data_IF_990585681378
#
_entry.id   IF_990585681378
#
_cell.length_a   1.000
_cell.length_b   1.000
_cell.length_c   1.000
_cell.angle_alpha   90.00
_cell.angle_beta   90.00
_cell.angle_gamma   90.00
#
_symmetry.space_group_name_H-M   'P 1'
#
loop_
_entity.id
_entity.type
_entity.pdbx_description
1 polymer ?
#
# COMPACT_ATOMS: atom_id res chain seq x y z
N UNK A 1 -40.43 -72.12 -14.18
CA UNK A 1 -39.63 -71.13 -13.53
C UNK A 1 -38.28 -71.61 -14.57
N UNK A 2 -37.52 -70.72 -15.36
CA UNK A 2 -36.24 -71.05 -15.98
C UNK A 2 -35.58 -70.08 -15.48
N UNK A 3 -34.38 -70.26 -14.64
CA UNK A 3 -33.59 -69.09 -13.85
C UNK A 3 -32.48 -69.42 -14.73
N UNK A 4 -32.67 -68.04 -15.22
CA UNK A 4 -31.49 -67.51 -16.54
C UNK A 4 -30.40 -66.83 -15.75
N UNK A 5 -29.48 -68.19 -15.79
CA UNK A 5 -28.19 -67.92 -15.38
C UNK A 5 -27.57 -66.38 -15.26
N UNK A 6 -26.80 -65.66 -14.18
CA UNK A 6 -26.41 -64.61 -14.70
C UNK A 6 -25.10 -64.52 -15.51
N UNK A 7 -25.42 -64.42 -16.55
CA UNK A 7 -24.08 -64.28 -17.66
C UNK A 7 -23.00 -63.17 -17.05
N UNK A 8 -22.33 -64.07 -16.49
CA UNK A 8 -20.92 -63.41 -15.72
C UNK A 8 -20.46 -62.52 -17.41
N UNK A 9 -20.45 -60.98 -17.32
CA UNK A 9 -19.30 -61.06 -18.73
C UNK A 9 -18.05 -61.42 -18.53
N UNK A 10 -17.46 -62.23 -19.46
CA UNK A 10 -15.64 -62.65 -19.66
C UNK A 10 -15.28 -61.56 -19.58
N UNK A 11 -15.82 -60.90 -20.01
CA UNK A 11 -14.44 -59.70 -20.81
C UNK A 11 -13.76 -59.00 -20.09
N UNK A 12 -12.37 -59.25 -19.64
CA UNK A 12 -11.27 -58.30 -18.80
C UNK A 12 -10.93 -57.29 -19.91
N UNK A 13 -11.14 -55.83 -19.73
CA UNK A 13 -10.78 -54.97 -20.53
C UNK A 13 -9.38 -54.80 -19.50
N UNK A 14 -8.21 -55.05 -20.32
CA UNK A 14 -6.89 -54.65 -19.73
C UNK A 14 -6.39 -53.02 -20.91
N UNK A 15 -6.43 -52.25 -19.99
CA UNK A 15 -5.81 -50.84 -20.31
C UNK A 15 -4.32 -50.68 -20.09
N UNK A 16 -3.07 -51.35 -20.85
CA UNK A 16 -1.92 -51.55 -21.02
C UNK A 16 -1.03 -50.38 -20.95
N UNK A 17 -1.99 -49.43 -21.33
CA UNK A 17 -1.50 -47.86 -21.83
C UNK A 17 -2.37 -46.76 -21.99
N UNK A 18 -2.82 -45.64 -21.56
CA UNK A 18 -3.77 -44.40 -21.32
C UNK A 18 -2.86 -43.64 -21.45
N UNK A 19 -2.60 -42.65 -22.66
CA UNK A 19 -1.96 -41.95 -23.37
C UNK A 19 -3.08 -40.71 -23.48
N UNK A 20 -3.12 -38.96 -22.01
CA UNK A 20 -3.58 -38.27 -22.82
C UNK A 20 -2.51 -37.22 -23.50
N UNK A 21 -3.41 -36.49 -24.30
CA UNK A 21 -2.50 -35.17 -24.93
C UNK A 21 -3.42 -34.38 -24.73
N UNK A 22 -2.53 -33.19 -24.25
CA UNK A 22 -3.45 -32.08 -24.22
C UNK A 22 -2.61 -31.23 -25.17
N UNK A 23 -3.31 -30.25 -26.09
CA UNK A 23 -2.50 -28.99 -27.45
C UNK A 23 -1.96 -28.63 -26.30
N UNK A 24 -0.73 -28.13 -26.30
CA UNK A 24 0.09 -27.14 -25.52
C UNK A 24 0.55 -27.46 -24.53
N UNK A 25 0.58 -28.57 -23.80
CA UNK A 25 1.18 -28.66 -22.40
C UNK A 25 2.08 -30.35 -22.17
N UNK A 26 3.74 -30.27 -22.41
CA UNK A 26 4.49 -31.03 -22.32
C UNK A 26 5.44 -32.18 -21.32
N UNK A 27 3.94 -31.81 -19.98
CA UNK A 27 4.84 -32.36 -19.11
C UNK A 27 3.74 -34.03 -18.42
N UNK A 28 4.11 -34.77 -18.31
CA UNK A 28 3.42 -35.92 -17.67
C UNK A 28 2.25 -35.59 -16.71
N UNK A 29 1.23 -35.76 -16.86
CA UNK A 29 -0.13 -35.34 -15.82
C UNK A 29 0.07 -36.88 -14.80
N UNK A 30 0.56 -36.84 -13.69
CA UNK A 30 -0.21 -37.71 -12.78
C UNK A 30 -1.54 -37.80 -12.59
N UNK A 31 -2.15 -39.26 -12.94
CA UNK A 31 -3.26 -39.13 -13.29
C UNK A 31 -3.83 -40.34 -12.12
N UNK A 32 -4.88 -39.71 -11.18
CA UNK A 32 -5.24 -40.84 -10.21
C UNK A 32 -6.32 -41.83 -11.00
N UNK A 33 -5.98 -42.88 -10.69
CA UNK A 33 -7.15 -43.88 -11.33
C UNK A 33 -7.76 -44.35 -10.50
N UNK A 34 -8.99 -44.11 -10.44
CA UNK A 34 -10.18 -44.40 -9.33
C UNK A 34 -11.23 -45.59 -9.96
N UNK A 35 -11.47 -46.64 -9.60
CA UNK A 35 -12.82 -47.35 -9.77
C UNK A 35 -13.74 -47.30 -9.10
N UNK A 36 -14.79 -46.97 -9.21
CA UNK A 36 -16.00 -47.38 -8.61
C UNK A 36 -16.81 -47.49 -8.89
N UNK A 37 -17.75 -48.29 -8.14
CA UNK A 37 -19.26 -48.89 -9.08
C UNK A 37 -18.82 -48.79 -10.76
N UNK A 38 -17.93 -49.53 -11.05
CA UNK A 38 -17.44 -50.28 -12.37
C UNK A 38 -17.46 -48.84 -13.58
N UNK A 39 -17.01 -47.72 -13.09
CA UNK A 39 -17.00 -46.82 -13.84
C UNK A 39 -15.51 -46.00 -13.35
N UNK A 40 -14.48 -45.64 -14.26
CA UNK A 40 -12.80 -45.80 -14.13
C UNK A 40 -13.18 -44.21 -14.63
N UNK A 41 -13.06 -43.42 -13.53
CA UNK A 41 -13.08 -41.93 -13.01
C UNK A 41 -11.49 -41.30 -13.56
N UNK A 42 -11.49 -40.55 -14.33
CA UNK A 42 -9.69 -39.85 -14.39
C UNK A 42 -10.15 -38.50 -13.95
N UNK A 43 -9.17 -38.28 -12.73
CA UNK A 43 -9.27 -36.94 -12.31
C UNK A 43 -8.05 -36.05 -12.92
N UNK A 44 -7.59 -35.50 -14.13
CA UNK A 44 -6.46 -34.74 -13.52
C UNK A 44 -6.06 -33.96 -12.87
N UNK A 45 -4.73 -34.17 -11.89
CA UNK A 45 -4.55 -33.65 -10.72
C UNK A 45 -3.50 -32.52 -11.44
N UNK A 46 -3.62 -31.68 -11.16
CA UNK A 46 -3.00 -30.42 -11.62
C UNK A 46 -1.99 -29.97 -10.45
N UNK A 47 -0.76 -31.01 -10.15
CA UNK A 47 0.27 -31.23 -9.14
C UNK A 47 0.56 -29.77 -8.83
N UNK A 48 0.08 -29.33 -7.44
CA UNK A 48 -0.25 -27.60 -7.12
C UNK A 48 1.21 -27.25 -6.72
N UNK A 49 2.05 -26.48 -7.69
CA UNK A 49 3.89 -26.40 -7.16
C UNK A 49 4.18 -25.67 -8.44
N UNK A 50 4.05 -24.21 -8.57
CA UNK A 50 5.10 -23.36 -9.06
C UNK A 50 4.33 -21.67 -9.74
N UNK A 51 4.32 -21.33 -8.29
CA UNK A 51 3.90 -19.71 -8.83
C UNK A 51 4.14 -19.16 -9.73
N UNK A 52 3.26 -19.11 -10.75
CA UNK A 52 2.95 -18.42 -12.17
C UNK A 52 4.30 -17.84 -12.96
N UNK A 53 3.87 -18.03 -14.13
CA UNK A 53 5.21 -17.43 -14.82
C UNK A 53 3.77 -16.51 -15.71
N UNK A 54 3.67 -15.16 -15.89
CA UNK A 54 3.13 -14.93 -17.00
C UNK A 54 3.92 -13.29 -17.98
N UNK A 55 4.60 -14.90 -18.89
CA UNK A 55 4.62 -13.30 -20.14
C UNK A 55 3.43 -13.21 -21.43
N UNK A 56 2.95 -14.32 -20.76
CA UNK A 56 1.74 -14.40 -21.85
C UNK A 56 0.76 -15.42 -20.94
N UNK A 57 -1.02 -15.41 -21.38
CA UNK A 57 -1.68 -16.26 -20.19
C UNK A 57 -1.60 -17.56 -20.05
N UNK A 58 -0.79 -18.39 -20.00
CA UNK A 58 -0.29 -19.75 -20.47
C UNK A 58 1.23 -20.34 -19.80
N UNK A 59 1.90 -18.89 -19.78
CA UNK A 59 3.55 -19.79 -19.40
C UNK A 59 3.25 -20.30 -17.83
N UNK A 60 4.34 -21.26 -17.22
CA UNK A 60 4.59 -21.48 -16.34
C UNK A 60 6.41 -21.75 -15.84
N UNK A 61 6.86 -21.05 -14.47
CA UNK A 61 8.34 -21.42 -14.18
C UNK A 61 8.71 -22.51 -14.15
N UNK A 62 9.49 -23.33 -14.51
CA UNK A 62 10.28 -24.34 -14.50
C UNK A 62 11.10 -24.88 -13.52
N UNK A 63 11.71 -24.13 -12.87
CA UNK A 63 12.76 -23.80 -11.41
C UNK A 63 12.41 -23.12 -10.48
N UNK A 64 13.42 -22.68 -9.76
CA UNK A 64 13.16 -21.94 -8.41
C UNK A 64 14.45 -20.85 -8.63
N UNK A 65 15.26 -21.46 -9.65
CA UNK A 65 16.27 -19.97 -10.40
C UNK A 65 15.05 -18.53 -11.13
N UNK A 66 14.39 -19.35 -12.08
CA UNK A 66 13.05 -18.58 -12.54
C UNK A 66 12.63 -17.51 -12.12
N UNK A 67 12.76 -16.07 -12.30
CA UNK A 67 11.88 -14.65 -12.07
C UNK A 67 10.36 -14.82 -12.50
N UNK A 68 9.96 -14.65 -11.10
CA UNK A 68 8.40 -15.01 -11.48
C UNK A 68 7.56 -13.55 -11.84
N UNK A 69 7.04 -13.73 -12.92
CA UNK A 69 5.84 -12.26 -12.94
C UNK A 69 4.84 -12.84 -13.40
N UNK A 70 3.68 -11.53 -12.89
CA UNK A 70 2.20 -11.92 -12.45
C UNK A 70 1.79 -11.00 -13.39
N UNK A 71 1.27 -10.93 -14.12
CA UNK A 71 0.28 -9.99 -14.99
C UNK A 71 -1.42 -9.65 -14.53
N UNK A 72 -1.95 -10.78 -13.83
CA UNK A 72 -3.04 -10.48 -12.71
C UNK A 72 -2.39 -10.21 -11.37
N UNK A 73 -3.63 -10.15 -10.50
CA UNK A 73 -3.76 -9.78 -9.54
C UNK A 73 -3.08 -10.91 -8.35
N UNK A 74 -2.29 -10.84 -7.58
CA UNK A 74 -2.02 -11.80 -6.62
C UNK A 74 -2.53 -11.45 -5.12
N UNK A 75 -2.85 -13.18 -4.49
CA UNK A 75 -3.41 -12.63 -3.35
C UNK A 75 -2.93 -13.47 -2.57
N UNK A 76 -2.52 -13.07 -1.61
CA UNK A 76 -1.79 -14.24 -0.22
C UNK A 76 -2.50 -14.04 0.29
N UNK A 77 -2.57 -15.29 1.62
CA UNK A 77 -3.40 -15.10 2.83
C UNK A 77 -5.02 -15.79 2.84
N UNK A 78 -5.62 -15.12 1.64
CA UNK A 78 -6.67 -15.26 1.43
C UNK A 78 -7.44 -16.23 0.50
N UNK A 79 -8.36 -16.93 0.46
CA UNK A 79 -9.20 -17.85 -0.83
C UNK A 79 -9.43 -17.19 -1.67
N UNK A 80 -10.42 -15.99 -1.64
CA UNK A 80 -10.49 -15.44 -2.85
C UNK A 80 -10.85 -13.62 -2.35
N UNK A 81 -10.28 -12.95 -3.49
CA UNK A 81 -10.57 -11.73 -3.14
C UNK A 81 -11.98 -10.69 -2.46
N UNK A 82 -12.96 -12.06 -3.14
CA UNK A 82 -14.42 -11.19 -2.26
C UNK A 82 -14.60 -11.66 -1.09
N UNK A 83 -13.67 -12.24 -0.33
CA UNK A 83 -13.34 -12.98 1.52
C UNK A 83 -12.62 -11.45 1.86
N UNK A 84 -12.46 -10.34 1.25
CA UNK A 84 -11.77 -9.20 1.86
C UNK A 84 -13.12 -8.31 2.89
N UNK A 85 -12.58 -7.62 3.86
CA UNK A 85 -13.49 -6.71 4.40
C UNK A 85 -14.36 -6.43 3.78
N UNK A 86 -15.48 -5.41 3.61
CA UNK A 86 -16.13 -4.78 2.94
C UNK A 86 -15.45 -3.63 2.34
N UNK A 87 -15.10 -2.59 3.84
CA UNK A 87 -14.31 -1.52 3.51
C UNK A 87 -12.89 -1.48 2.45
N UNK A 88 -12.04 -2.65 2.59
CA UNK A 88 -11.19 -2.96 1.86
C UNK A 88 -11.60 -3.68 0.72
N UNK A 89 -12.71 -4.04 0.46
CA UNK A 89 -12.78 -4.72 -1.11
C UNK A 89 -12.67 -4.16 -2.18
N UNK A 90 -12.85 -3.11 -2.42
CA UNK A 90 -13.13 -1.92 -3.56
C UNK A 90 -11.27 -1.79 -3.81
N UNK A 91 -10.52 -1.68 -2.78
CA UNK A 91 -9.35 -1.38 -3.10
C UNK A 91 -8.63 -2.41 -3.53
N UNK A 92 -8.82 -3.95 -2.51
CA UNK A 92 -8.21 -5.06 -2.68
C UNK A 92 -8.50 -5.70 -4.36
N UNK A 93 -9.62 -5.31 -4.84
CA UNK A 93 -9.92 -5.37 -6.30
C UNK A 93 -9.03 -4.84 -7.15
N UNK A 94 -9.04 -3.97 -6.78
CA UNK A 94 -7.83 -2.99 -7.84
C UNK A 94 -6.07 -3.33 -7.40
N UNK A 95 -6.14 -3.27 -6.39
CA UNK A 95 -4.51 -3.51 -6.29
C UNK A 95 -4.35 -5.03 -6.85
N UNK A 96 -2.73 -4.96 -7.51
CA UNK A 96 -2.15 -5.95 -7.84
C UNK A 96 -1.50 -7.31 -6.93
N UNK A 97 -1.52 -6.45 -5.86
CA UNK A 97 -1.25 -7.00 -4.71
C UNK A 97 -1.55 -6.85 -3.46
N UNK A 98 -2.40 -8.15 -2.92
CA UNK A 98 -3.00 -8.35 -1.83
C UNK A 98 -2.54 -9.24 -0.98
N UNK A 99 -2.23 -8.68 0.47
CA UNK A 99 -1.42 -9.56 1.44
C UNK A 99 -2.67 -9.68 2.68
N UNK A 100 -2.99 -10.52 3.30
CA UNK A 100 -3.82 -10.78 4.39
C UNK A 100 -2.58 -11.41 5.45
N UNK A 101 -2.47 -10.36 6.30
CA UNK A 101 -1.31 -10.55 7.01
C UNK A 101 -0.41 -9.27 7.09
N UNK A 102 0.35 -9.61 7.75
CA UNK A 102 1.82 -8.78 7.85
C UNK A 102 2.83 -8.92 6.60
N UNK A 103 3.78 -7.67 6.24
CA UNK A 103 4.61 -8.31 5.25
C UNK A 103 6.03 -7.84 5.49
N UNK A 104 7.20 -8.18 5.77
CA UNK A 104 8.44 -8.22 5.64
C UNK A 104 8.95 -8.01 4.33
N UNK A 105 9.73 -7.02 4.26
CA UNK A 105 10.70 -6.45 2.94
C UNK A 105 11.64 -6.91 3.41
N UNK A 106 13.08 -7.37 2.92
CA UNK A 106 14.43 -7.46 2.95
C UNK A 106 14.67 -6.36 2.05
N UNK A 107 14.40 -4.84 2.11
CA UNK A 107 14.77 -4.84 1.02
C UNK A 107 13.68 -2.37 0.79
N UNK A 108 14.32 -2.45 -0.29
CA UNK A 108 13.73 -0.72 -0.52
C UNK A 108 12.20 -0.82 -0.70
N UNK A 109 11.26 -0.31 -0.42
CA UNK A 109 10.04 0.03 -1.20
C UNK A 109 10.04 1.20 -2.07
N UNK A 110 9.49 0.90 -3.19
CA UNK A 110 9.30 2.11 -4.33
C UNK A 110 8.51 2.62 -4.72
N UNK A 111 7.60 3.71 -4.14
CA UNK A 111 6.39 4.20 -4.78
C UNK A 111 6.71 5.30 -5.62
N UNK A 112 5.36 5.12 -6.51
CA UNK A 112 5.32 5.90 -7.63
C UNK A 112 4.14 7.19 -7.07
N UNK A 113 4.38 8.50 -6.72
CA UNK A 113 3.51 9.83 -6.95
C UNK A 113 3.67 10.48 -7.58
N UNK A 114 2.37 11.01 -8.08
CA UNK A 114 2.28 12.43 -8.84
C UNK A 114 2.64 13.62 -8.41
N UNK A 115 3.09 13.98 -7.26
CA UNK A 115 3.50 15.46 -6.12
C UNK A 115 4.74 15.09 -4.97
N UNK A 116 5.56 15.77 -4.88
CA UNK A 116 6.29 15.72 -3.73
C UNK A 116 6.08 17.54 -3.07
N UNK A 117 6.22 17.42 -1.69
CA UNK A 117 5.62 18.28 -1.16
C UNK A 117 6.59 19.88 -1.28
N UNK A 118 7.53 19.89 -2.06
CA UNK A 118 8.76 21.00 -2.49
C UNK A 118 8.19 22.10 -2.86
N UNK A 119 6.73 22.27 -2.76
CA UNK A 119 5.82 23.30 -3.14
C UNK A 119 5.63 24.23 -1.80
N UNK A 120 5.83 23.71 -1.15
CA UNK A 120 5.60 24.83 0.20
C UNK A 120 6.71 25.51 0.64
N UNK A 121 8.10 25.62 0.15
CA UNK A 121 9.03 26.27 0.03
C UNK A 121 8.92 27.54 -1.37
N UNK A 122 8.42 26.53 -2.15
CA UNK A 122 8.62 27.85 -3.66
C UNK A 122 7.38 28.65 -3.01
N UNK A 123 6.16 28.00 -2.88
CA UNK A 123 4.92 28.57 -2.58
C UNK A 123 5.64 30.17 -1.58
N UNK A 124 6.51 30.32 -0.68
CA UNK A 124 6.28 30.64 0.53
C UNK A 124 7.87 31.94 -0.14
N UNK A 125 8.79 31.23 -0.70
CA UNK A 125 10.04 32.12 -0.77
C UNK A 125 9.59 33.38 -2.57
N UNK A 126 8.88 32.43 -3.44
CA UNK A 126 8.67 32.97 -5.00
C UNK A 126 6.93 33.24 -4.84
N UNK A 127 6.41 33.09 -4.20
CA UNK A 127 5.13 33.70 -4.02
C UNK A 127 3.67 32.73 -4.93
N UNK A 128 4.66 31.69 -5.62
CA UNK A 128 4.05 30.45 -6.72
C UNK A 128 4.56 29.55 -6.59
N UNK A 129 3.95 27.78 -6.53
CA UNK A 129 4.45 27.01 -7.00
C UNK A 129 4.26 26.01 -8.29
N UNK A 130 4.74 25.91 -8.66
CA UNK A 130 4.67 24.82 -10.56
C UNK A 130 4.03 23.91 -10.50
N UNK A 131 4.34 22.83 -9.21
CA UNK A 131 4.14 21.31 -8.55
C UNK A 131 2.60 21.37 -8.04
N UNK A 132 1.93 22.23 -7.19
CA UNK A 132 0.45 23.06 -6.77
C UNK A 132 0.76 24.08 -6.58
N UNK A 133 -0.24 24.80 -7.69
CA UNK A 133 -0.53 26.49 -8.10
C UNK A 133 -1.60 26.54 -6.48
N UNK A 134 -2.60 25.63 -6.35
CA UNK A 134 -3.22 26.00 -4.95
C UNK A 134 -3.27 25.85 -4.50
N UNK A 135 -1.48 25.23 -3.76
CA UNK A 135 -1.14 25.70 -2.50
C UNK A 135 -1.43 26.78 -1.90
N UNK A 136 -1.94 27.21 -0.31
CA UNK A 136 -1.88 28.13 0.63
C UNK A 136 -0.95 27.64 1.98
N UNK A 137 0.16 28.91 2.51
CA UNK A 137 0.70 29.04 3.36
C UNK A 137 -0.64 29.42 4.33
N UNK A 138 -0.20 28.29 5.57
CA UNK A 138 -1.55 29.52 6.64
C UNK A 138 -0.84 29.40 7.97
N UNK A 139 -1.16 31.04 7.64
CA UNK A 139 -0.29 31.27 9.61
C UNK A 139 -1.36 30.64 11.04
N UNK A 140 -0.64 30.60 11.71
CA UNK A 140 -0.87 29.92 12.82
C UNK A 140 -2.11 30.30 13.35
N UNK A 141 -2.34 31.25 13.52
CA UNK A 141 -3.92 31.66 13.51
C UNK A 141 -4.61 30.73 13.19
N UNK A 142 -4.45 30.76 11.85
CA UNK A 142 -5.54 29.76 11.25
C UNK A 142 -5.29 28.48 11.82
N UNK A 143 -4.44 28.15 11.54
CA UNK A 143 -4.10 26.32 12.14
C UNK A 143 -4.58 26.00 13.07
N UNK A 144 -4.60 27.20 14.34
CA UNK A 144 -5.07 27.19 15.63
C UNK A 144 -6.78 26.77 15.82
N UNK A 145 -7.32 27.86 14.68
CA UNK A 145 -8.39 27.72 14.72
C UNK A 145 -9.33 26.41 14.46
N UNK A 146 -8.29 26.05 13.07
CA UNK A 146 -8.81 24.49 12.18
C UNK A 146 -8.66 24.03 13.26
N UNK A 147 -7.50 23.37 13.90
CA UNK A 147 -7.20 22.28 14.51
C UNK A 147 -8.41 22.41 16.18
N UNK A 148 -8.54 23.36 16.76
CA UNK A 148 -9.68 23.47 17.31
C UNK A 148 -10.96 23.13 17.07
N UNK A 149 -11.04 23.28 16.18
CA UNK A 149 -12.69 22.90 15.08
C UNK A 149 -12.63 21.59 14.90
N UNK A 150 -11.65 21.31 14.04
CA UNK A 150 -11.40 20.04 13.34
C UNK A 150 -11.12 18.70 13.90
N UNK A 151 -9.72 19.03 14.66
CA UNK A 151 -8.91 18.18 15.49
C UNK A 151 -7.67 17.25 14.81
N UNK A 152 -7.73 17.82 13.34
CA UNK A 152 -6.68 17.52 12.47
C UNK A 152 -6.07 18.56 12.11
N UNK A 153 -4.97 18.53 11.72
CA UNK A 153 -3.97 19.27 10.53
C UNK A 153 -4.78 19.97 9.37
N UNK A 154 -4.89 21.27 8.51
CA UNK A 154 -4.92 21.63 7.64
C UNK A 154 -4.18 20.76 6.53
N UNK A 155 -4.85 20.13 5.31
CA UNK A 155 -4.07 19.53 4.26
C UNK A 155 -3.69 18.18 4.99
N UNK A 156 -4.04 17.29 6.15
CA UNK A 156 -3.82 16.11 6.23
C UNK A 156 -5.19 15.41 6.79
N UNK A 157 -5.06 14.39 5.63
CA UNK A 157 -6.38 13.21 5.11
C UNK A 157 -6.91 13.16 7.10
N UNK A 158 -8.32 13.74 7.44
CA UNK A 158 -9.37 12.92 8.64
C UNK A 158 -9.45 11.55 8.69
N UNK A 159 -9.44 11.33 9.68
CA UNK A 159 -10.11 10.00 10.13
C UNK A 159 -11.25 9.40 9.51
N UNK A 160 -12.07 10.27 9.84
CA UNK A 160 -13.66 10.72 9.01
C UNK A 160 -13.22 9.67 7.73
N UNK A 161 -12.56 10.03 7.10
CA UNK A 161 -12.62 9.82 5.39
C UNK A 161 -11.71 8.66 5.24
N UNK A 162 -11.03 8.27 6.00
CA UNK A 162 -10.63 6.90 6.04
C UNK A 162 -11.50 5.69 5.72
N UNK A 163 -10.84 4.75 5.02
CA UNK A 163 -11.86 3.46 4.79
C UNK A 163 -11.74 2.54 6.14
N UNK A 164 -13.07 2.63 6.68
CA UNK A 164 -12.87 1.46 8.24
C UNK A 164 -12.95 0.06 7.65
N UNK A 165 -11.83 -0.93 8.33
CA UNK A 165 -12.03 -2.37 8.11
C UNK A 165 -12.66 -2.73 9.37
N UNK A 166 -12.60 -4.01 9.45
CA UNK A 166 -13.13 -4.26 10.20
C UNK A 166 -12.57 -4.60 12.07
N UNK A 167 -10.61 -4.16 11.67
CA UNK A 167 -9.96 -4.18 12.88
C UNK A 167 -9.25 -2.97 12.83
N UNK A 168 -9.61 -1.92 11.56
CA UNK A 168 -8.87 -0.77 12.04
C UNK A 168 -9.09 0.78 10.46
N UNK A 169 -8.16 0.83 9.94
CA UNK A 169 -8.24 2.24 9.20
C UNK A 169 -7.24 2.02 8.17
N UNK A 170 -7.66 1.91 6.67
CA UNK A 170 -7.06 2.28 5.87
C UNK A 170 -6.36 2.81 5.35
N UNK A 171 -4.91 3.24 5.47
CA UNK A 171 -4.28 4.24 4.68
C UNK A 171 -3.12 4.12 3.57
N UNK A 172 -3.55 5.11 3.08
CA UNK A 172 -2.26 4.97 1.89
C UNK A 172 -1.38 5.41 2.13
N UNK A 173 -0.15 4.62 2.44
CA UNK A 173 1.03 5.46 2.79
C UNK A 173 2.03 6.43 2.13
N UNK A 174 2.06 6.07 0.70
CA UNK A 174 2.30 7.06 -0.02
C UNK A 174 1.99 8.22 0.10
N UNK A 175 0.69 8.73 -0.14
CA UNK A 175 0.10 9.96 0.14
C UNK A 175 0.30 10.24 1.41
N UNK A 176 -0.04 9.86 2.65
CA UNK A 176 0.27 9.95 3.96
C UNK A 176 1.78 10.53 4.66
N UNK A 177 3.15 10.01 3.64
CA UNK A 177 4.56 10.14 3.58
C UNK A 177 4.40 11.94 3.34
N UNK A 178 3.67 12.04 1.88
CA UNK A 178 3.71 13.71 1.33
C UNK A 178 2.73 14.68 2.08
N UNK A 179 1.67 14.07 3.07
CA UNK A 179 1.14 14.87 3.56
C UNK A 179 1.86 15.08 4.81
N UNK A 180 2.50 14.29 6.07
CA UNK A 180 3.36 14.52 6.68
C UNK A 180 4.45 15.19 6.19
N UNK A 181 5.29 15.42 4.97
CA UNK A 181 6.83 16.23 4.38
C UNK A 181 6.18 17.59 4.45
N UNK A 182 4.48 18.14 4.06
CA UNK A 182 4.31 19.21 3.60
C UNK A 182 4.09 19.92 4.80
N UNK A 183 3.50 19.40 5.99
CA UNK A 183 3.48 19.48 7.32
C UNK A 183 4.44 20.05 8.59
N UNK A 184 5.88 19.28 7.44
CA UNK A 184 7.19 19.40 7.97
C UNK A 184 8.12 20.36 7.55
N UNK A 185 7.76 20.76 6.30
CA UNK A 185 8.23 22.31 5.67
C UNK A 185 7.72 23.31 6.34
N UNK A 186 6.19 23.28 6.79
CA UNK A 186 5.34 24.17 7.30
C UNK A 186 5.99 24.48 8.42
N UNK A 187 6.07 23.27 9.28
CA UNK A 187 6.68 23.52 10.81
C UNK A 187 8.03 23.87 10.74
N UNK A 188 8.81 24.20 9.66
CA UNK A 188 10.44 24.50 9.67
C UNK A 188 9.70 26.34 9.35
N UNK A 189 8.83 26.63 8.69
CA UNK A 189 8.85 27.96 7.84
C UNK A 189 8.15 28.72 9.26
N UNK A 190 7.38 28.11 9.97
CA UNK A 190 6.66 29.03 11.68
C UNK A 190 7.82 29.13 12.57
N UNK A 191 8.92 28.11 12.47
CA UNK A 191 10.04 28.09 12.87
C UNK A 191 11.05 29.26 12.94
N UNK A 192 11.31 29.13 11.81
CA UNK A 192 11.83 30.57 11.02
C UNK A 192 11.14 31.44 11.47
N UNK A 193 10.08 31.88 11.13
CA UNK A 193 9.24 33.00 11.29
C UNK A 193 9.39 33.55 12.99
N UNK A 194 9.37 32.34 14.00
CA UNK A 194 9.65 32.40 15.27
C UNK A 194 10.79 32.96 16.09
N UNK A 195 12.05 32.34 15.01
CA UNK A 195 13.21 32.34 15.37
C UNK A 195 14.13 33.75 14.94
N UNK A 196 13.21 34.87 13.88
CA UNK A 196 13.14 36.17 13.21
C UNK A 196 12.38 36.73 14.50
N UNK A 197 11.55 36.77 15.03
CA UNK A 197 11.05 37.07 15.95
C UNK A 197 11.51 37.26 17.02
N UNK A 198 12.05 36.00 17.51
CA UNK A 198 12.60 36.13 18.77
C UNK A 198 14.30 36.79 18.74
N UNK A 199 15.09 36.82 18.04
CA UNK A 199 15.69 37.77 17.45
C UNK A 199 16.07 39.03 17.39
N UNK A 200 14.79 39.52 16.99
CA UNK A 200 13.90 41.00 16.94
C UNK A 200 13.75 41.39 18.46
N UNK A 201 13.16 40.70 19.33
CA UNK A 201 12.95 40.36 20.67
C UNK A 201 14.04 40.74 21.79
N UNK A 202 14.85 40.12 21.38
CA UNK A 202 16.25 40.17 21.74
C UNK A 202 17.51 41.46 21.42
N UNK A 203 17.27 41.73 20.46
CA UNK A 203 17.81 43.31 19.87
C UNK A 203 17.25 44.35 20.78
N UNK A 204 15.73 44.50 21.04
CA UNK A 204 15.13 45.40 21.62
C UNK A 204 15.26 45.52 23.32
N UNK A 205 15.19 44.11 23.75
CA UNK A 205 15.79 44.01 25.11
C UNK A 205 17.03 44.72 25.24
N UNK A 206 18.44 44.27 24.37
CA UNK A 206 19.60 44.73 24.76
C UNK A 206 19.66 46.35 24.01
N UNK A 207 18.51 46.65 23.92
CA UNK A 207 18.65 48.43 23.36
C UNK A 207 18.46 49.20 24.61
N UNK A 208 17.25 48.20 25.50
CA UNK A 208 16.24 48.77 26.31
C UNK A 208 16.95 49.05 27.37
N UNK A 209 17.99 47.30 28.23
CA UNK A 209 19.07 47.65 28.83
C UNK A 209 20.20 48.62 28.74
N UNK A 210 20.73 48.61 27.49
CA UNK A 210 21.73 49.68 27.67
C UNK A 210 21.43 51.10 27.64
N UNK A 211 20.10 51.77 27.70
CA UNK A 211 19.18 52.98 28.05
C UNK A 211 19.36 53.26 29.07
N UNK A 212 18.68 51.88 30.06
CA UNK A 212 18.30 52.03 31.71
C UNK A 212 19.98 52.49 32.30
N UNK A 213 21.45 51.65 31.71
CA UNK A 213 22.40 51.30 32.09
C UNK A 213 22.62 52.98 32.05
N UNK A 214 22.87 53.77 31.03
CA UNK A 214 23.15 55.09 31.35
C UNK A 214 22.15 56.06 31.65
N UNK A 215 21.08 55.49 32.28
CA UNK A 215 20.00 56.81 32.77
C UNK A 215 20.22 56.08 34.51
N UNK A 216 20.92 55.31 34.88
CA UNK A 216 21.30 54.84 36.00
C UNK A 216 23.25 55.12 36.09
N UNK A 217 23.84 55.78 35.47
CA UNK A 217 25.08 56.07 35.49
C UNK A 217 24.77 57.38 35.44
N UNK A 218 23.67 58.31 35.06
CA UNK A 218 23.21 59.96 35.03
C UNK A 218 22.75 60.35 36.14
N UNK A 219 22.23 58.94 37.05
CA UNK A 219 21.65 59.41 37.98
C UNK A 219 22.95 58.96 39.36
N UNK A 220 23.80 58.67 39.08
CA UNK A 220 24.76 58.01 40.38
C UNK A 220 25.93 59.38 40.10
N UNK A 221 25.86 59.97 38.72
CA UNK A 221 27.11 61.15 38.88
C UNK A 221 25.74 62.75 39.23
N UNK A 222 24.91 62.51 40.00
CA UNK A 222 24.03 63.82 40.30
C UNK A 222 24.06 64.28 41.95
#
# INVERSE_FOLDING_TARGET
>A
MNDMGTVSNPYVISINKATYTSLGVVNPIEADFNIEDGILSIKPGFKNGAWNKQKAPNDRPETTEDDIYQYGNVAIGVDRVDSVPEGSLEIAKKAKLYVEGDTFVNGTIYSQTSTYADYVFEKYFLGESAIKYDYDFKDLAYVKNFVKENHHLPGVTPIGDLNKAANGYIVDYSKLVIEQLEKIEELYLHIIEQDEVNKKQQEHINNLELRMQKMEELLNNL
#
